data_IF_603839399975
#
_entry.id   IF_603839399975
#
_cell.length_a   1.000
_cell.length_b   1.000
_cell.length_c   1.000
_cell.angle_alpha   90.00
_cell.angle_beta   90.00
_cell.angle_gamma   90.00
#
_symmetry.space_group_name_H-M   'P 1'
#
loop_
_entity.id
_entity.type
_entity.pdbx_description
1 polymer ?
#
# COMPACT_ATOMS: atom_id res chain seq x y z
N UNK A 1 -11.72 -70.69 1.71
CA UNK A 1 -13.12 -70.05 1.74
C UNK A 1 -12.62 -68.72 2.47
N UNK A 2 -13.53 -67.85 1.69
CA UNK A 2 -13.85 -66.37 2.00
C UNK A 2 -12.94 -65.22 0.88
N UNK A 3 -12.89 -65.51 -0.60
CA UNK A 3 -13.69 -64.08 -0.69
C UNK A 3 -12.70 -62.82 -1.49
N UNK A 4 -12.55 -63.22 -2.67
CA UNK A 4 -11.53 -61.77 -3.78
C UNK A 4 -13.07 -61.60 -3.97
N UNK A 5 -13.25 -59.82 -3.47
CA UNK A 5 -14.02 -59.25 -4.95
C UNK A 5 -13.41 -57.43 -4.54
N UNK A 6 -12.75 -56.86 -5.75
CA UNK A 6 -12.89 -56.07 -6.50
C UNK A 6 -13.42 -54.87 -6.33
N UNK A 7 -12.44 -54.08 -6.39
CA UNK A 7 -13.09 -52.98 -7.32
C UNK A 7 -11.98 -51.67 -7.21
N UNK A 8 -11.48 -51.75 -8.86
CA UNK A 8 -10.75 -50.42 -9.32
C UNK A 8 -11.79 -49.41 -9.70
N UNK A 9 -11.65 -48.32 -9.12
CA UNK A 9 -11.92 -46.74 -9.79
C UNK A 9 -11.10 -45.60 -10.51
N UNK A 10 -10.61 -45.48 -11.33
CA UNK A 10 -9.96 -44.52 -11.94
C UNK A 10 -10.89 -43.49 -11.60
N UNK A 11 -10.57 -42.54 -11.18
CA UNK A 11 -10.18 -40.85 -11.62
C UNK A 11 -9.31 -40.10 -11.06
N UNK A 12 -8.79 -39.68 -12.24
CA UNK A 12 -7.56 -39.03 -12.00
C UNK A 12 -7.83 -37.21 -11.96
N UNK A 13 -8.17 -37.20 -10.97
CA UNK A 13 -8.23 -35.02 -10.89
C UNK A 13 -7.09 -34.87 -10.92
N UNK A 14 -6.27 -34.50 -12.53
CA UNK A 14 -5.79 -33.60 -12.68
C UNK A 14 -6.12 -32.62 -11.90
N UNK A 15 -6.21 -32.39 -10.41
CA UNK A 15 -6.13 -30.68 -10.25
C UNK A 15 -5.68 -30.16 -10.61
N UNK A 16 -5.47 -29.46 -11.60
CA UNK A 16 -4.96 -28.15 -12.53
C UNK A 16 -4.99 -26.98 -11.07
N UNK A 17 -3.34 -27.08 -11.04
CA UNK A 17 -2.87 -25.80 -10.28
C UNK A 17 -2.70 -24.85 -10.97
N UNK A 18 -4.81 -24.14 -10.80
CA UNK A 18 -4.96 -23.01 -11.68
C UNK A 18 -4.01 -21.60 -10.56
N UNK A 19 -3.14 -21.41 -11.57
CA UNK A 19 -1.91 -20.80 -10.82
C UNK A 19 -2.57 -19.17 -10.02
N UNK A 20 -2.53 -19.57 -9.07
CA UNK A 20 -3.24 -17.97 -8.01
C UNK A 20 -2.00 -17.05 -8.49
N UNK A 21 -2.62 -16.49 -9.30
CA UNK A 21 -2.10 -14.67 -9.69
C UNK A 21 -2.16 -14.27 -7.88
N UNK A 22 -1.09 -14.19 -7.20
CA UNK A 22 -0.95 -13.26 -5.90
C UNK A 22 -1.12 -12.49 -5.88
N UNK A 23 -2.02 -12.03 -6.35
CA UNK A 23 -1.89 -10.35 -6.30
C UNK A 23 -1.81 -9.73 -4.94
N UNK A 24 -1.31 -8.53 -4.30
CA UNK A 24 -0.85 -7.75 -3.55
C UNK A 24 -2.39 -7.67 -3.09
N UNK A 25 -2.30 -8.10 -1.42
CA UNK A 25 -3.50 -7.06 -0.52
C UNK A 25 -4.25 -5.57 -1.23
N UNK A 26 -4.80 -5.16 -1.12
CA UNK A 26 -5.69 -4.05 -1.56
C UNK A 26 -7.11 -3.90 -0.32
N UNK A 27 -6.57 -3.55 0.69
CA UNK A 27 -7.68 -2.75 1.29
C UNK A 27 -9.39 -2.23 0.63
N UNK A 28 -10.21 -2.88 0.85
CA UNK A 28 -12.11 -2.20 -0.04
C UNK A 28 -12.17 -0.85 0.46
N UNK A 29 -11.85 0.14 1.70
CA UNK A 29 -11.71 1.15 1.80
C UNK A 29 -10.50 1.34 2.90
N UNK A 30 -10.38 3.02 3.19
CA UNK A 30 -9.50 3.75 4.30
C UNK A 30 -10.46 3.71 5.10
N UNK A 31 -9.95 4.25 6.51
CA UNK A 31 -10.01 4.45 7.10
C UNK A 31 -11.02 6.17 7.03
N UNK A 32 -12.29 6.47 7.32
CA UNK A 32 -12.68 7.44 7.16
C UNK A 32 -12.09 8.18 8.02
N UNK A 33 -11.95 8.45 8.77
CA UNK A 33 -10.80 8.98 10.09
C UNK A 33 -9.13 9.38 10.18
N UNK A 34 -8.82 8.35 9.13
CA UNK A 34 -7.60 8.13 8.89
C UNK A 34 -6.36 7.64 10.03
N UNK A 35 -7.26 7.03 10.73
CA UNK A 35 -6.46 6.20 11.87
C UNK A 35 -5.46 5.33 11.80
N UNK A 36 -5.44 4.99 10.03
CA UNK A 36 -4.79 4.59 9.42
C UNK A 36 -3.16 4.63 8.41
N UNK A 37 -3.35 5.98 8.74
CA UNK A 37 -2.30 7.09 7.98
C UNK A 37 -1.43 7.62 9.20
N UNK A 38 -0.45 6.57 9.82
CA UNK A 38 0.42 6.45 10.87
C UNK A 38 2.20 6.17 10.05
N UNK A 39 2.98 6.96 10.96
CA UNK A 39 4.18 6.96 10.39
C UNK A 39 4.68 5.09 9.62
N UNK A 40 5.45 5.67 8.48
CA UNK A 40 5.76 4.36 7.92
C UNK A 40 4.90 3.76 7.08
N UNK A 41 3.32 4.49 7.35
CA UNK A 41 2.47 4.04 6.01
C UNK A 41 2.93 4.08 5.18
N UNK A 42 2.38 3.42 4.00
CA UNK A 42 2.78 2.95 2.76
C UNK A 42 1.34 3.47 1.87
N UNK A 43 0.80 4.61 1.55
CA UNK A 43 -0.35 4.80 0.72
C UNK A 43 -0.19 5.14 -0.20
N UNK A 44 -1.73 3.96 -1.47
CA UNK A 44 -1.56 4.16 -2.53
C UNK A 44 -2.83 5.22 -2.65
N UNK A 45 -2.84 6.62 -3.30
CA UNK A 45 -3.71 7.64 -3.36
C UNK A 45 -4.03 8.21 -4.91
N UNK A 46 -5.61 8.20 -4.99
CA UNK A 46 -6.14 8.97 -6.36
C UNK A 46 -5.25 10.15 -6.02
N UNK A 47 -4.96 10.79 -7.51
CA UNK A 47 -3.80 11.65 -7.58
C UNK A 47 -5.02 12.98 -8.51
N UNK A 48 -5.18 14.19 -8.86
CA UNK A 48 -6.14 15.00 -9.37
C UNK A 48 -5.63 15.25 -10.89
N UNK A 49 -4.08 15.48 -11.12
CA UNK A 49 -3.77 14.95 -11.91
C UNK A 49 -3.51 13.63 -13.05
N UNK A 50 -4.81 12.70 -12.32
CA UNK A 50 -5.13 11.18 -13.20
C UNK A 50 -3.98 10.44 -12.07
N UNK A 51 -4.36 9.20 -12.10
CA UNK A 51 -3.81 7.82 -12.18
C UNK A 51 -3.63 7.81 -10.38
N UNK A 52 -3.15 6.77 -9.58
CA UNK A 52 -3.02 6.20 -8.10
C UNK A 52 -1.18 6.22 -8.39
N UNK A 53 -1.00 7.19 -6.75
CA UNK A 53 0.33 7.37 -6.45
C UNK A 53 0.85 6.92 -5.66
N UNK A 54 1.76 6.45 -5.52
CA UNK A 54 2.28 5.79 -3.41
C UNK A 54 3.16 6.71 -3.09
N UNK A 55 2.68 7.02 -1.97
CA UNK A 55 3.24 7.36 -0.98
C UNK A 55 3.78 6.57 0.62
N UNK A 56 4.56 7.10 1.05
CA UNK A 56 5.34 6.46 2.54
C UNK A 56 4.84 8.20 3.22
N UNK A 57 4.50 7.91 4.73
CA UNK A 57 4.41 8.76 5.85
C UNK A 57 5.60 8.50 6.34
N UNK A 58 6.29 9.29 6.73
CA UNK A 58 7.81 9.48 7.23
C UNK A 58 7.57 10.15 8.72
N UNK A 59 6.53 10.29 8.80
CA UNK A 59 6.23 11.46 10.57
C UNK A 59 4.56 12.07 9.94
N UNK A 60 4.06 12.20 11.02
CA UNK A 60 2.53 12.79 11.62
C UNK A 60 2.83 13.80 13.02
N UNK A 61 2.94 15.07 12.43
CA UNK A 61 2.73 16.18 13.80
C UNK A 61 1.65 15.90 13.70
N UNK A 62 1.45 15.97 15.10
CA UNK A 62 0.40 15.89 15.61
C UNK A 62 -0.02 17.77 16.48
N UNK A 63 -1.25 18.37 15.32
CA UNK A 63 -1.77 19.47 15.46
C UNK A 63 -2.95 19.72 16.16
N UNK A 64 -3.56 20.24 17.40
CA UNK A 64 -5.10 20.61 17.61
C UNK A 64 -6.05 20.63 16.53
N UNK A 65 -7.42 19.79 17.16
CA UNK A 65 -8.41 20.22 16.29
C UNK A 65 -8.96 21.76 15.54
N UNK A 66 -9.38 22.68 14.50
CA UNK A 66 -10.00 21.22 13.62
C UNK A 66 -8.63 20.84 12.88
N UNK A 67 -7.81 21.47 12.99
CA UNK A 67 -6.57 21.14 11.54
C UNK A 67 -5.92 19.72 11.80
N UNK A 68 -5.72 18.78 12.56
CA UNK A 68 -5.75 17.51 12.65
C UNK A 68 -4.19 17.50 12.10
N UNK A 69 -3.75 16.25 12.15
CA UNK A 69 -2.42 15.88 11.95
C UNK A 69 -1.64 16.32 10.60
N UNK A 70 -0.16 16.83 10.43
CA UNK A 70 0.26 17.17 9.32
C UNK A 70 0.93 16.36 8.80
N UNK A 71 1.06 15.45 7.75
CA UNK A 71 2.24 14.00 7.23
C UNK A 71 2.93 14.58 6.26
N UNK A 72 4.06 14.46 7.05
CA UNK A 72 5.43 14.63 6.19
C UNK A 72 5.83 12.99 5.05
N UNK A 73 5.70 12.89 3.74
CA UNK A 73 5.32 12.32 3.19
C UNK A 73 6.20 12.21 2.03
N UNK A 74 6.93 10.95 1.31
CA UNK A 74 7.66 10.66 0.07
C UNK A 74 6.43 10.65 -0.71
N UNK A 75 7.05 10.83 -1.76
CA UNK A 75 6.03 10.53 -2.52
C UNK A 75 6.82 9.71 -3.88
N UNK A 76 5.78 8.40 -4.59
CA UNK A 76 6.79 8.04 -5.34
C UNK A 76 6.10 7.59 -6.95
N UNK A 77 7.56 7.53 -7.78
CA UNK A 77 7.25 7.50 -9.72
C UNK A 77 7.02 5.83 -9.37
N UNK A 78 6.89 5.28 -10.79
CA UNK A 78 5.66 5.56 -11.15
C UNK A 78 4.46 5.99 -10.66
N UNK A 79 3.51 6.53 -11.39
CA UNK A 79 1.80 6.68 -10.94
C UNK A 79 1.64 5.34 -11.99
N UNK A 80 0.48 4.69 -11.55
CA UNK A 80 -0.23 3.67 -11.85
C UNK A 80 -1.88 3.64 -12.06
N UNK A 81 -2.49 3.08 -12.73
CA UNK A 81 -3.68 3.24 -13.24
C UNK A 81 -4.62 2.64 -11.92
N UNK A 82 -4.63 1.85 -10.95
CA UNK A 82 -5.20 0.99 -10.28
C UNK A 82 -4.58 0.59 -9.12
N UNK A 83 -4.95 0.88 -8.18
CA UNK A 83 -4.29 0.79 -6.00
C UNK A 83 -4.45 -0.92 -6.37
N UNK A 84 -4.48 -1.87 -7.60
CA UNK A 84 -4.32 -3.53 -7.29
C UNK A 84 -2.38 -2.97 -8.10
N UNK A 85 -2.91 -2.30 -9.18
CA UNK A 85 -1.05 -2.30 -9.91
C UNK A 85 -0.08 -1.16 -8.61
N UNK A 86 -0.65 -0.78 -7.83
CA UNK A 86 0.19 0.22 -6.78
C UNK A 86 0.57 -0.78 -5.90
N UNK A 87 -0.27 -2.24 -5.59
CA UNK A 87 -0.01 -2.50 -4.45
C UNK A 87 0.93 -3.67 -5.23
N UNK A 88 0.93 -3.81 -6.01
CA UNK A 88 1.61 -4.97 -7.18
C UNK A 88 3.27 -4.57 -7.02
N UNK A 89 3.20 -3.08 -7.71
CA UNK A 89 4.51 -2.34 -7.55
C UNK A 89 5.05 -2.44 -6.93
N UNK A 90 4.69 -1.86 -5.10
CA UNK A 90 5.19 -1.69 -3.74
C UNK A 90 5.59 -3.24 -3.67
N UNK A 91 4.86 -4.31 -3.90
CA UNK A 91 5.19 -5.71 -3.22
C UNK A 91 6.22 -6.53 -3.79
N UNK A 92 6.14 -6.14 -5.48
CA UNK A 92 6.35 -7.22 -6.09
C UNK A 92 7.58 -6.64 -7.37
N UNK A 93 7.98 -5.46 -7.34
CA UNK A 93 8.20 -4.26 -8.22
C UNK A 93 9.16 -3.03 -7.57
N UNK A 94 9.42 -3.32 -6.18
CA UNK A 94 10.07 -2.65 -5.37
C UNK A 94 11.26 -1.71 -5.65
N UNK A 95 12.30 -2.56 -6.78
CA UNK A 95 13.04 -2.07 -7.59
C UNK A 95 12.84 -0.79 -8.40
N UNK A 96 11.68 -1.05 -8.99
CA UNK A 96 10.85 -0.12 -10.18
C UNK A 96 10.17 1.01 -10.04
N UNK A 97 10.58 1.44 -8.37
CA UNK A 97 9.63 2.54 -7.41
C UNK A 97 10.49 2.93 -7.27
N UNK A 98 10.83 4.62 -7.88
CA UNK A 98 11.39 5.94 -7.05
C UNK A 98 10.98 7.20 -6.94
N UNK A 99 11.99 7.73 -5.90
CA UNK A 99 11.25 8.81 -4.95
C UNK A 99 11.48 9.64 -6.39
N UNK A 100 9.97 10.09 -6.58
CA UNK A 100 9.64 11.37 -7.04
C UNK A 100 9.61 12.82 -6.35
N UNK A 101 9.29 12.77 -5.18
CA UNK A 101 9.68 14.39 -4.33
C UNK A 101 9.90 13.33 -3.03
N UNK A 102 11.21 13.31 -2.46
CA UNK A 102 11.65 13.11 -0.53
C UNK A 102 11.29 13.66 0.47
N UNK A 103 10.31 14.93 0.21
CA UNK A 103 9.78 15.30 1.09
C UNK A 103 8.46 16.36 0.28
N UNK A 104 7.24 15.78 1.16
CA UNK A 104 6.50 16.73 0.74
C UNK A 104 5.47 17.10 2.44
N UNK A 105 4.65 18.12 2.60
CA UNK A 105 3.82 18.40 3.52
C UNK A 105 2.31 18.04 3.15
N UNK A 106 1.47 17.21 4.00
CA UNK A 106 0.01 16.55 3.85
C UNK A 106 -0.64 16.99 4.95
N UNK A 107 -1.61 18.03 4.76
CA UNK A 107 -2.84 18.08 6.14
C UNK A 107 -3.52 17.02 5.73
N UNK A 108 -4.29 16.18 7.24
CA UNK A 108 -4.72 15.25 6.95
C UNK A 108 -6.18 15.55 6.53
N UNK A 109 -7.14 16.90 6.54
CA UNK A 109 -8.34 17.13 6.96
C UNK A 109 -8.12 17.60 5.07
N UNK A 110 -6.74 17.36 4.15
CA UNK A 110 -7.09 17.60 2.80
C UNK A 110 -7.13 16.22 2.38
N UNK A 111 -6.54 15.04 2.66
CA UNK A 111 -5.77 13.81 2.62
C UNK A 111 -6.60 12.88 2.32
N UNK A 112 -7.52 12.52 3.84
CA UNK A 112 -8.85 11.80 3.45
C UNK A 112 -9.61 11.93 2.93
N UNK A 113 -9.94 13.54 2.18
CA UNK A 113 -11.20 13.35 1.10
C UNK A 113 -10.68 12.59 -0.14
N UNK A 114 -9.08 12.15 -0.60
CA UNK A 114 -8.74 11.46 -1.67
C UNK A 114 -9.21 10.37 -1.40
N UNK A 115 -9.28 8.95 -2.32
CA UNK A 115 -9.40 8.49 -2.42
C UNK A 115 -8.32 7.57 -2.33
N UNK A 116 -8.11 7.00 -1.35
CA UNK A 116 -6.57 5.92 -0.77
C UNK A 116 -6.81 4.68 0.17
N UNK A 117 -5.68 4.20 0.02
CA UNK A 117 -5.23 2.74 0.48
C UNK A 117 -4.12 2.35 1.33
N UNK A 118 -3.89 2.30 2.32
CA UNK A 118 -2.77 1.98 3.23
C UNK A 118 -2.54 0.66 2.97
N UNK A 119 -1.71 0.53 2.07
CA UNK A 119 -1.23 -1.13 1.99
C UNK A 119 -0.75 -1.81 2.84
N UNK A 120 0.15 -1.37 3.57
CA UNK A 120 1.45 -1.63 4.70
C UNK A 120 1.92 -0.80 5.50
N UNK A 121 2.75 -1.25 6.57
CA UNK A 121 3.05 -0.27 7.53
C UNK A 121 4.33 -0.95 7.87
N UNK A 122 5.50 0.29 7.02
CA UNK A 122 6.86 -0.57 7.15
C UNK A 122 7.77 0.47 8.24
N UNK A 123 8.68 -0.05 8.58
CA UNK A 123 9.28 0.85 9.19
C UNK A 123 9.50 2.11 8.58
N UNK A 124 10.43 3.34 8.94
CA UNK A 124 11.11 4.22 8.49
C UNK A 124 12.20 4.38 8.50
N UNK A 125 13.23 4.63 7.18
CA UNK A 125 14.42 4.50 7.74
C UNK A 125 15.21 5.88 8.12
N UNK A 126 16.35 6.02 8.60
CA UNK A 126 17.06 7.38 9.23
C UNK A 126 17.38 8.06 7.86
N UNK A 127 17.77 7.60 6.18
CA UNK A 127 17.87 7.87 5.08
C UNK A 127 16.00 9.12 4.39
N UNK A 128 15.25 7.72 4.58
CA UNK A 128 13.88 8.14 4.57
C UNK A 128 13.24 9.66 5.55
N UNK A 129 14.04 9.59 7.18
CA UNK A 129 13.44 10.32 7.77
C UNK A 129 14.58 11.90 7.65
N UNK A 130 15.49 11.35 6.95
CA UNK A 130 16.59 13.05 6.58
C UNK A 130 16.13 14.33 6.40
N UNK A 131 14.61 14.58 5.08
CA UNK A 131 14.59 15.43 4.40
C UNK A 131 13.50 15.83 5.51
N UNK A 132 12.76 14.83 6.35
CA UNK A 132 12.06 15.74 7.45
C UNK A 132 12.87 16.50 8.30
N UNK A 133 13.85 15.80 9.03
CA UNK A 133 14.59 16.49 9.96
C UNK A 133 15.13 17.49 9.36
N UNK A 134 15.82 17.70 8.56
CA UNK A 134 16.36 18.89 7.91
C UNK A 134 15.20 20.35 7.52
N UNK A 135 14.26 19.85 7.47
CA UNK A 135 13.10 21.13 7.09
C UNK A 135 12.73 21.44 8.59
N UNK A 136 12.70 20.71 9.23
CA UNK A 136 12.79 20.96 10.86
C UNK A 136 13.54 22.09 11.52
N UNK A 137 14.82 21.70 10.95
CA UNK A 137 15.51 22.97 11.86
C UNK A 137 15.60 24.33 11.62
#
# INVERSE_FOLDING_TARGET
MRCFALMALCIGLAGAATGCNRDAPVPASSDPNGKDLVDGAVVAAVESSGGVRLYKIVHADDYPDPAGPEYHMIAYDPKVATFQDAANLWKFRRKDVKVALDHILVRMVHFIKRDHRVLVVEPVSDEEKAPYLKARR
#
